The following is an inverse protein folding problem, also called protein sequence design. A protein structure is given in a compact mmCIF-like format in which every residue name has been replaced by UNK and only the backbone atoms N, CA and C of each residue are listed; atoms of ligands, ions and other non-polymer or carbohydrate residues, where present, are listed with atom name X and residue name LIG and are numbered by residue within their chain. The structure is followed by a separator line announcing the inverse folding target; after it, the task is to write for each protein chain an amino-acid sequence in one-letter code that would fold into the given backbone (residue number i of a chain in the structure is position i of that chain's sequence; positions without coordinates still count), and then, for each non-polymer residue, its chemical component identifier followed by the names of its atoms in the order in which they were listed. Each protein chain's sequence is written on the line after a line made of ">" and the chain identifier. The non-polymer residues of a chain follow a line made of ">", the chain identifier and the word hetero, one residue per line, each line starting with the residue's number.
data_IF_102375971580
#
_entry.id   IF_102375971580
#
_cell.length_a   1.000
_cell.length_b   1.000
_cell.length_c   1.000
_cell.angle_alpha   90.00
_cell.angle_beta   90.00
_cell.angle_gamma   90.00
#
_symmetry.space_group_name_H-M   'P 1'
#
loop_
_entity.id
_entity.type
_entity.pdbx_description
1 polymer ?
#
# COMPACT_ATOMS: atom_id res chain seq x y z
N UNK A 1 -2.56 13.63 11.13
CA UNK A 1 -2.39 12.59 10.89
C UNK A 1 -3.63 12.30 9.96
N UNK A 2 -3.42 12.31 8.44
CA UNK A 2 -4.51 12.63 7.91
C UNK A 2 -4.51 10.95 6.76
N UNK A 3 -5.48 10.40 7.15
CA UNK A 3 -5.68 8.72 5.91
C UNK A 3 -5.93 9.13 4.56
N UNK A 4 -5.11 8.31 3.98
CA UNK A 4 -5.46 8.21 2.34
C UNK A 4 -5.86 6.61 1.95
N UNK A 5 -6.96 6.14 1.78
CA UNK A 5 -7.39 5.03 1.18
C UNK A 5 -7.16 4.87 -0.31
N UNK A 6 -6.22 3.98 -0.64
CA UNK A 6 -6.14 4.02 -2.25
C UNK A 6 -6.60 2.66 -2.78
N UNK A 7 -7.69 2.89 -3.95
CA UNK A 7 -7.99 2.25 -4.65
C UNK A 7 -6.47 1.50 -5.30
N UNK A 8 -6.33 0.42 -5.55
CA UNK A 8 -5.63 -0.81 -5.98
C UNK A 8 -6.10 -0.33 -7.34
N UNK A 9 -5.27 -0.38 -8.13
CA UNK A 9 -5.38 -0.90 -9.87
C UNK A 9 -4.35 -2.26 -10.50
N UNK A 10 -5.20 -2.36 -11.12
CA UNK A 10 -5.01 -4.24 -11.82
C UNK A 10 -3.47 -3.68 -13.29
N UNK A 11 -2.47 -4.46 -12.21
CA UNK A 11 -1.79 -4.71 -13.26
C UNK A 11 -0.83 -5.99 -13.39
N UNK A 12 -0.36 -6.36 -14.38
CA UNK A 12 -0.11 -7.53 -15.23
C UNK A 12 -0.79 -9.02 -13.53
N UNK A 13 -2.04 -8.89 -13.64
CA UNK A 13 -2.85 -9.84 -12.74
C UNK A 13 -2.35 -9.83 -11.45
N UNK A 14 -1.58 -8.30 -11.05
CA UNK A 14 -1.54 -8.16 -9.54
C UNK A 14 -2.30 -7.18 -8.91
N UNK A 15 -2.66 -6.86 -7.89
CA UNK A 15 -3.09 -5.33 -7.88
C UNK A 15 -1.92 -4.39 -7.18
N UNK A 16 -1.90 -3.18 -7.35
CA UNK A 16 -0.76 -2.20 -7.20
C UNK A 16 -1.34 -1.38 -6.54
N UNK A 17 -0.52 -1.02 -5.51
CA UNK A 17 -0.69 0.64 -4.84
C UNK A 17 -0.01 1.33 -4.83
N UNK A 18 -0.35 2.69 -5.71
CA UNK A 18 0.72 3.60 -6.27
C UNK A 18 0.57 5.07 -4.90
N UNK A 19 1.09 5.63 -4.63
CA UNK A 19 1.54 6.83 -4.06
C UNK A 19 -0.08 7.77 -4.34
N UNK A 20 -0.30 8.50 -3.67
CA UNK A 20 -1.34 9.49 -3.92
C UNK A 20 -0.94 10.77 -3.75
N UNK A 21 0.55 10.74 -3.35
CA UNK A 21 0.92 12.20 -2.92
C UNK A 21 2.30 12.10 -2.30
N UNK A 22 2.66 13.38 -3.26
CA UNK A 22 4.23 13.47 -2.84
C UNK A 22 4.79 13.31 -1.60
N UNK A 23 6.29 12.78 -0.87
CA UNK A 23 6.27 12.66 0.16
C UNK A 23 7.74 11.99 0.37
N UNK A 24 8.29 11.57 1.56
CA UNK A 24 9.31 10.99 2.03
C UNK A 24 8.82 9.51 2.65
N UNK A 25 8.93 8.16 2.60
CA UNK A 25 8.61 6.98 3.28
C UNK A 25 9.01 7.29 4.49
N UNK A 26 8.70 7.09 5.64
CA UNK A 26 9.04 7.23 7.22
C UNK A 26 8.87 6.10 7.91
N UNK A 27 8.01 5.09 7.05
CA UNK A 27 7.61 3.85 7.48
C UNK A 27 6.86 3.05 6.62
N UNK A 28 7.05 1.88 7.02
CA UNK A 28 6.64 0.39 6.59
C UNK A 28 6.15 -0.29 7.97
N UNK A 29 5.03 -0.79 7.60
CA UNK A 29 3.58 -1.46 8.60
C UNK A 29 3.32 -3.24 7.65
N UNK A 30 3.90 -3.34 6.71
CA UNK A 30 3.68 -4.17 5.86
C UNK A 30 4.71 -5.18 5.39
N UNK A 31 5.40 -6.66 5.35
CA UNK A 31 6.57 -7.20 5.12
C UNK A 31 6.06 -8.31 3.42
N UNK A 32 6.72 -8.15 3.12
CA UNK A 32 7.04 -9.14 1.61
C UNK A 32 6.31 -10.55 2.15
N UNK A 33 5.30 -10.65 1.55
CA UNK A 33 4.60 -12.55 2.08
C UNK A 33 3.84 -12.32 3.11
N UNK A 34 3.55 -11.15 3.69
CA UNK A 34 2.15 -10.57 4.92
C UNK A 34 1.29 -10.56 3.87
N UNK A 35 0.00 -11.26 5.18
CA UNK A 35 -1.25 -11.11 4.67
C UNK A 35 -1.87 -9.96 5.23
N UNK A 36 -2.40 -8.99 4.71
CA UNK A 36 -3.26 -7.66 5.13
C UNK A 36 -4.69 -7.59 4.60
N UNK A 37 -5.19 -6.89 5.94
CA UNK A 37 -6.82 -7.27 5.89
C UNK A 37 -7.29 -5.47 5.33
N UNK A 38 -8.27 -5.50 4.84
CA UNK A 38 -9.27 -4.29 4.96
C UNK A 38 -8.70 -3.02 5.84
N UNK A 39 -8.15 -1.57 5.15
CA UNK A 39 -8.15 -0.91 6.13
C UNK A 39 -6.48 -0.83 7.11
N UNK A 40 -6.34 -1.74 6.58
CA UNK A 40 -4.62 -2.00 7.07
C UNK A 40 -3.79 -1.07 6.82
N UNK A 41 -3.07 -0.38 7.53
CA UNK A 41 -2.04 1.01 7.14
C UNK A 41 -0.77 -0.43 6.59
N UNK A 42 -0.22 0.26 5.42
CA UNK A 42 0.57 -0.04 4.23
C UNK A 42 1.82 0.47 4.62
N UNK A 43 1.84 2.01 4.42
CA UNK A 43 2.81 2.67 4.51
C UNK A 43 2.96 3.91 5.14
N UNK A 44 3.62 4.87 6.05
CA UNK A 44 3.57 6.15 6.34
C UNK A 44 4.41 7.15 5.60
N UNK A 45 3.77 8.23 4.81
CA UNK A 45 4.54 9.24 4.05
C UNK A 45 4.33 10.18 4.89
N UNK A 46 5.98 11.00 5.28
CA UNK A 46 6.18 12.42 5.33
C UNK A 46 6.08 13.01 4.30
N UNK A 47 5.50 13.98 3.96
CA UNK A 47 5.01 15.35 3.44
C UNK A 47 5.80 16.59 3.76
N UNK A 48 6.30 17.09 3.13
CA UNK A 48 7.32 18.13 3.08
C UNK A 48 7.23 19.51 4.10
N UNK A 49 6.01 19.58 4.23
CA UNK A 49 5.48 20.29 5.36
C UNK A 49 5.37 19.92 6.95
N UNK A 50 5.68 18.30 7.07
CA UNK A 50 6.05 17.82 7.96
C UNK A 50 4.62 16.75 8.69
N UNK A 51 3.84 17.16 8.02
CA UNK A 51 2.36 15.73 8.29
C UNK A 51 2.53 14.46 7.97
N UNK A 52 2.24 13.63 8.87
CA UNK A 52 2.26 12.36 8.69
C UNK A 52 0.90 11.89 7.94
N UNK A 53 1.10 11.26 6.43
CA UNK A 53 0.03 10.82 6.01
C UNK A 53 0.07 8.72 6.03
N UNK A 54 -1.17 8.06 6.08
CA UNK A 54 -1.08 6.74 6.16
C UNK A 54 -1.88 6.51 4.95
N UNK A 55 -0.77 5.32 4.33
CA UNK A 55 -1.34 4.35 3.29
C UNK A 55 -2.24 3.46 3.39
N UNK A 56 -3.18 3.09 2.98
CA UNK A 56 -4.28 2.17 3.01
C UNK A 56 -5.18 1.72 2.18
N UNK A 57 -5.31 0.47 2.19
CA UNK A 57 -6.16 -0.40 1.24
C UNK A 57 -7.48 -0.83 1.73
N UNK A 58 -8.40 -0.72 1.12
CA UNK A 58 -9.54 -1.04 1.38
C UNK A 58 -9.73 -2.66 0.69
N UNK A 59 -8.69 -3.11 0.81
CA UNK A 59 -8.97 -4.76 0.09
C UNK A 59 -8.08 -5.61 0.86
N UNK A 60 -8.09 -7.31 0.99
CA UNK A 60 -7.47 -8.11 1.68
C UNK A 60 -6.57 -9.01 0.31
N UNK A 61 -5.56 -9.19 1.35
CA UNK A 61 -4.97 -9.85 0.50
C UNK A 61 -2.94 -10.30 0.99
N UNK A 62 -2.64 -11.05 -0.29
CA UNK A 62 -1.14 -11.19 0.38
C UNK A 62 0.25 -10.04 -0.28
N UNK A 63 1.10 -9.49 0.22
CA UNK A 63 1.72 -8.78 0.00
C UNK A 63 2.67 -9.34 -1.10
N UNK A 64 2.84 -9.57 -2.40
CA UNK A 64 3.52 -9.85 -3.40
C UNK A 64 5.46 -9.03 -3.03
N UNK A 65 5.06 -8.27 -2.99
CA UNK A 65 6.65 -6.98 -3.31
C UNK A 65 6.24 -5.58 -2.95
N UNK A 66 7.58 -4.96 -2.34
CA UNK A 66 7.25 -4.05 -1.63
C UNK A 66 8.56 -3.12 -2.75
N UNK A 67 8.27 -1.89 -3.48
CA UNK A 67 9.03 -1.17 -3.86
C UNK A 67 9.76 -0.20 -3.61
N UNK A 68 9.31 0.12 -2.39
CA UNK A 68 10.33 1.04 -1.77
C UNK A 68 10.73 0.86 -0.35
N UNK A 69 11.74 1.71 -0.32
CA UNK A 69 12.83 1.41 1.46
C UNK A 69 12.02 3.10 2.06
N UNK A 70 12.34 3.06 3.72
CA UNK A 70 12.64 3.97 4.73
C UNK A 70 13.21 5.29 4.49
N UNK A 71 13.05 6.34 4.04
CA UNK A 71 14.04 7.19 3.65
C UNK A 71 13.86 7.62 1.99
N UNK A 72 12.80 6.60 1.37
CA UNK A 72 12.78 6.94 -0.34
C UNK A 72 12.24 8.27 -0.27
N UNK A 73 12.35 8.68 -1.44
CA UNK A 73 11.18 9.70 -2.07
C UNK A 73 10.20 9.20 -3.13
N UNK A 74 8.69 9.64 -3.03
CA UNK A 74 7.96 9.16 -3.16
C UNK A 74 6.99 10.15 -4.62
N UNK A 75 6.56 9.69 -5.29
CA UNK A 75 5.68 11.05 -6.08
C UNK A 75 4.05 10.17 -6.53
N UNK A 76 3.26 11.19 -6.75
CA UNK A 76 1.97 10.36 -7.07
C UNK A 76 1.89 9.58 -8.33
N UNK A 77 1.71 8.43 -8.44
CA UNK A 77 1.51 7.33 -9.38
C UNK A 77 2.50 6.26 -9.17
N UNK A 78 3.85 6.67 -8.17
CA UNK A 78 4.77 5.94 -8.08
C UNK A 78 4.32 4.31 -7.46
N UNK A 79 4.60 3.29 -7.87
CA UNK A 79 4.43 2.03 -7.29
C UNK A 79 4.67 1.88 -6.03
N UNK A 80 3.98 1.72 -4.75
CA UNK A 80 4.60 1.64 -3.74
C UNK A 80 5.10 -0.28 -3.32
N UNK A 81 3.61 -0.93 -3.65
CA UNK A 81 3.70 -2.27 -2.89
C UNK A 81 2.46 -3.01 -4.04
N UNK A 82 3.08 -4.07 -4.67
CA UNK A 82 2.06 -5.00 -4.85
C UNK A 82 1.49 -6.12 -3.84
N UNK A 83 0.26 -6.52 -4.49
CA UNK A 83 -0.43 -7.52 -3.64
C UNK A 83 -0.74 -8.07 -4.89
N UNK A 84 -1.01 -9.82 -4.55
CA UNK A 84 -1.91 -10.47 -5.10
C UNK A 84 -3.00 -10.23 -4.18
N UNK A 85 -4.40 -11.03 -4.65
CA UNK A 85 -5.68 -11.25 -4.39
C UNK A 85 -5.22 -13.03 -3.73
N UNK A 86 -5.53 -12.99 -2.16
CA UNK A 86 -5.80 -14.05 -1.55
C UNK A 86 -6.43 -15.31 -2.24
N UNK A 87 -6.54 -15.99 -3.05
CA UNK A 87 -7.86 -16.86 -3.61
C UNK A 87 -8.26 -17.59 -2.89
N UNK A 88 -8.77 -17.01 -1.51
CA UNK A 88 -10.12 -17.59 -0.94
C UNK A 88 -11.28 -17.52 -1.21
N UNK A 89 -11.30 -18.43 -2.31
CA UNK A 89 -12.64 -19.24 -3.15
C UNK A 89 -13.44 -19.21 -1.60
N UNK A 90 -13.60 -18.74 -0.84
CA UNK A 90 -15.06 -18.74 0.10
C UNK A 90 -16.19 -19.13 -1.46
N UNK A 91 -16.46 -20.12 -1.44
CA UNK A 91 -17.54 -21.52 -1.82
C UNK A 91 -18.28 -21.03 -1.19
N UNK A 92 -19.15 -20.21 -2.24
CA UNK A 92 -20.36 -19.90 -1.53
C UNK A 92 -21.44 -20.83 -1.85
N UNK A 93 -21.74 -21.93 -0.93
CA UNK A 93 -23.11 -23.03 -0.71
C UNK A 93 -23.98 -21.63 -0.12
#
# INVERSE_FOLDING_TARGET
>A
MITHEVVPKYWDNNEIVASPIYGRVEGICIKSGERIYEWQPLIIIRKEQGSLEQILVGMSGLIDSLHVNIGDKVIPGEVLVSIKEDLFVTGSD
#
